data_IF_955949973242
#
_entry.id   IF_955949973242
#
_cell.length_a   1.000
_cell.length_b   1.000
_cell.length_c   1.000
_cell.angle_alpha   90.00
_cell.angle_beta   90.00
_cell.angle_gamma   90.00
#
_symmetry.space_group_name_H-M   'P 1'
#
loop_
_entity.id
_entity.type
_entity.pdbx_description
1 polymer ?
#
# COMPACT_ATOMS: atom_id res chain seq x y z
N UNK A 1 -0.98 8.86 -18.47
CA UNK A 1 0.76 8.30 -18.79
C UNK A 1 1.85 9.07 -18.08
N UNK A 2 2.51 8.44 -17.45
CA UNK A 2 3.60 9.01 -16.34
C UNK A 2 4.84 8.08 -17.06
N UNK A 3 5.82 9.61 -16.89
CA UNK A 3 7.54 9.25 -17.23
C UNK A 3 8.16 7.97 -16.34
N UNK A 4 8.92 7.33 -16.89
CA UNK A 4 9.79 6.46 -15.86
C UNK A 4 10.00 7.03 -14.66
N UNK A 5 11.10 8.45 -14.89
CA UNK A 5 11.89 9.25 -13.66
C UNK A 5 10.04 9.51 -12.87
N UNK A 6 9.55 10.39 -13.05
CA UNK A 6 8.40 10.36 -12.22
C UNK A 6 7.79 9.06 -11.70
N UNK A 7 7.77 7.62 -12.20
CA UNK A 7 7.48 6.76 -11.87
C UNK A 7 8.12 6.59 -10.56
N UNK A 8 9.38 5.90 -10.87
CA UNK A 8 10.15 5.78 -9.80
C UNK A 8 10.03 6.96 -8.75
N UNK A 9 10.20 8.41 -8.77
CA UNK A 9 10.47 9.39 -7.81
C UNK A 9 9.21 9.19 -6.57
N UNK A 10 7.70 8.31 -7.08
CA UNK A 10 6.70 7.81 -6.20
C UNK A 10 6.56 7.16 -5.60
N UNK A 11 7.30 5.93 -6.23
CA UNK A 11 7.63 4.41 -6.14
C UNK A 11 8.50 4.84 -4.56
N UNK A 12 10.04 5.47 -4.63
CA UNK A 12 10.85 5.54 -3.76
C UNK A 12 9.90 6.37 -2.65
N UNK A 13 8.87 7.46 -2.67
CA UNK A 13 8.51 8.04 -1.18
C UNK A 13 7.56 7.33 -0.25
N UNK A 14 6.60 5.83 -1.52
CA UNK A 14 5.93 5.32 -0.68
C UNK A 14 6.59 4.19 -0.33
N UNK A 15 8.21 3.74 -0.17
CA UNK A 15 9.14 2.64 -0.25
C UNK A 15 9.98 2.71 1.75
N UNK A 16 8.87 3.70 2.29
CA UNK A 16 9.78 3.69 3.59
C UNK A 16 10.12 2.92 4.42
N UNK A 17 11.12 2.35 4.13
CA UNK A 17 11.61 0.63 5.03
C UNK A 17 11.28 -0.88 4.44
N UNK A 18 10.01 -0.56 3.54
CA UNK A 18 9.19 -1.72 3.13
C UNK A 18 9.47 -2.07 1.67
N UNK A 19 9.44 -3.15 1.58
CA UNK A 19 10.07 -4.53 -0.15
C UNK A 19 8.88 -3.62 -1.05
N UNK A 20 7.62 -3.93 -0.64
CA UNK A 20 6.55 -3.39 -1.08
C UNK A 20 5.68 -1.84 -1.20
N UNK A 21 5.79 -0.93 -1.71
CA UNK A 21 4.75 0.29 -1.74
C UNK A 21 3.98 0.48 -1.23
N UNK A 22 3.75 1.12 0.02
CA UNK A 22 2.41 1.11 1.27
C UNK A 22 1.15 1.01 0.07
N UNK A 23 0.65 1.44 -0.75
CA UNK A 23 -0.56 1.65 -1.64
C UNK A 23 -0.73 -0.07 -2.15
N UNK A 24 0.33 -0.89 -2.53
CA UNK A 24 0.19 -2.09 -3.09
C UNK A 24 0.17 -3.11 -1.40
N UNK A 25 0.62 -2.07 -0.57
CA UNK A 25 0.42 -2.84 0.52
C UNK A 25 -1.09 -3.15 1.09
N UNK A 26 -1.56 -1.65 0.82
CA UNK A 26 -2.99 -1.92 1.68
C UNK A 26 -3.94 -2.56 0.48
N UNK A 27 -3.64 -2.61 -0.66
CA UNK A 27 -4.03 -3.45 -1.55
C UNK A 27 -4.20 -4.90 -1.48
N UNK A 28 -3.06 -5.42 -1.61
CA UNK A 28 -2.99 -6.71 -0.50
C UNK A 28 -3.72 -7.42 0.71
N UNK A 29 -3.27 -6.36 1.24
CA UNK A 29 -4.57 -6.49 2.62
C UNK A 29 -5.83 -6.32 2.57
N UNK A 30 -6.53 -5.44 1.66
CA UNK A 30 -7.94 -5.24 1.40
C UNK A 30 -7.91 -6.37 0.84
N UNK A 31 -7.25 -7.63 -0.44
CA UNK A 31 -7.69 -8.38 -1.35
C UNK A 31 -7.30 -9.84 -0.41
N UNK A 32 -6.92 -9.76 0.29
CA UNK A 32 -6.28 -11.13 1.26
C UNK A 32 -7.05 -11.13 2.52
N UNK A 33 -7.32 -9.94 2.95
CA UNK A 33 -8.78 -10.04 4.39
C UNK A 33 -7.88 -10.22 5.42
N UNK A 34 -6.40 -10.00 5.31
CA UNK A 34 -5.69 -10.00 6.53
C UNK A 34 -6.18 -9.23 8.08
N UNK A 35 -6.52 -10.43 8.67
CA UNK A 35 -6.81 -10.68 9.97
C UNK A 35 -6.75 -8.86 10.84
N UNK A 36 -5.71 -8.22 10.53
CA UNK A 36 -5.30 -6.62 11.17
C UNK A 36 -6.09 -5.74 10.29
N UNK A 37 -6.04 -6.14 8.88
CA UNK A 37 -7.00 -5.43 8.03
C UNK A 37 -8.89 -5.22 8.56
N UNK A 38 -9.13 -6.70 8.57
CA UNK A 38 -10.06 -6.42 8.81
C UNK A 38 -10.93 -6.17 10.51
N UNK A 39 -9.89 -6.77 11.21
CA UNK A 39 -10.22 -5.60 12.27
C UNK A 39 -9.94 -4.24 12.12
N UNK A 40 -9.24 -3.82 11.79
CA UNK A 40 -9.69 -1.94 11.69
C UNK A 40 -10.79 -1.92 10.73
N UNK A 41 -11.13 -2.59 10.01
CA UNK A 41 -12.84 -2.03 9.08
C UNK A 41 -13.62 -2.06 10.02
N UNK A 42 -13.49 -3.39 11.01
CA UNK A 42 -14.84 -3.51 12.15
C UNK A 42 -14.81 -2.40 13.10
N UNK A 43 -13.84 -1.62 13.39
CA UNK A 43 -13.63 -1.10 14.72
C UNK A 43 -13.44 0.86 13.62
N UNK A 44 -13.93 0.91 12.40
CA UNK A 44 -14.20 2.31 11.68
C UNK A 44 -15.47 2.57 12.01
N UNK A 45 -16.06 4.17 12.98
CA UNK A 45 -17.44 4.52 13.29
C UNK A 45 -18.26 4.37 11.85
#
# INVERSE_FOLDING_TARGET
RVSVDSALAWVQRCMKGYRLPEPTRWADAVASERPAFVRYTANQP
#
